data_IF_672760044259
#
_entry.id   IF_672760044259
#
_cell.length_a   1.000
_cell.length_b   1.000
_cell.length_c   1.000
_cell.angle_alpha   90.00
_cell.angle_beta   90.00
_cell.angle_gamma   90.00
#
_symmetry.space_group_name_H-M   'P 1'
#
loop_
_entity.id
_entity.type
_entity.pdbx_description
1 polymer ?
#
# COMPACT_ATOMS: atom_id res chain seq x y z
N UNK A 1 0.27 -10.37 -20.61
CA UNK A 1 0.74 -9.50 -19.29
C UNK A 1 -0.49 -8.26 -18.60
N UNK A 2 -0.29 -8.82 -17.33
CA UNK A 2 -1.80 -8.32 -16.26
C UNK A 2 -1.69 -7.11 -16.38
N UNK A 3 -2.84 -6.24 -17.12
CA UNK A 3 -2.61 -4.85 -17.09
C UNK A 3 -4.08 -4.31 -15.62
N UNK A 4 -3.33 -3.31 -15.23
CA UNK A 4 -3.85 -2.53 -13.80
C UNK A 4 -3.00 -3.42 -12.72
N UNK A 5 -2.02 -3.14 -12.04
CA UNK A 5 -2.36 -2.42 -11.00
C UNK A 5 -1.44 -1.38 -10.22
N UNK A 6 -0.55 -0.06 -10.95
CA UNK A 6 0.35 0.73 -10.17
C UNK A 6 0.58 0.87 -8.99
N UNK A 7 -1.07 1.40 -8.01
CA UNK A 7 -1.32 1.00 -7.04
C UNK A 7 -0.59 0.10 -6.11
N UNK A 8 -1.69 -1.41 -6.67
CA UNK A 8 -1.10 -1.97 -5.60
C UNK A 8 1.01 -2.47 -4.99
N UNK A 9 1.81 -2.22 -6.61
CA UNK A 9 2.61 -2.50 -6.47
C UNK A 9 3.34 -1.16 -5.70
N UNK A 10 2.92 -0.31 -5.88
CA UNK A 10 3.59 0.98 -4.82
C UNK A 10 3.09 0.63 -3.60
N UNK A 11 2.09 -0.03 -3.01
CA UNK A 11 1.85 -0.43 -1.86
C UNK A 11 2.52 -1.35 -1.42
N UNK A 12 2.39 -2.71 -2.03
CA UNK A 12 3.40 -3.46 -1.65
C UNK A 12 4.72 -3.37 -1.29
N UNK A 13 5.48 -2.11 -1.97
CA UNK A 13 7.22 -2.34 -2.35
C UNK A 13 7.10 -1.36 -1.15
N UNK A 14 5.60 -0.34 -0.75
CA UNK A 14 6.15 0.81 0.70
C UNK A 14 5.95 -0.30 1.96
N UNK A 15 4.92 -1.26 1.85
CA UNK A 15 5.05 -2.58 2.96
C UNK A 15 6.17 -3.02 3.09
N UNK A 16 6.70 -3.38 2.24
CA UNK A 16 7.96 -4.04 2.53
C UNK A 16 9.21 -3.08 2.76
N UNK A 17 9.22 -2.21 2.10
CA UNK A 17 10.68 -1.23 2.59
C UNK A 17 10.23 -0.61 4.43
N UNK A 18 8.61 -0.53 4.41
CA UNK A 18 8.66 0.06 5.63
C UNK A 18 8.94 -0.96 6.94
N UNK A 19 8.43 -2.56 6.49
CA UNK A 19 8.94 -3.91 7.52
C UNK A 19 9.77 -3.47 7.69
N UNK A 20 10.96 -3.89 6.91
CA UNK A 20 12.62 -4.00 6.59
C UNK A 20 12.87 -2.59 7.76
N UNK A 21 12.58 -1.26 7.24
CA UNK A 21 12.64 -0.35 7.94
C UNK A 21 12.74 0.32 9.62
N UNK A 22 11.31 -0.19 9.73
CA UNK A 22 10.68 -0.09 11.19
C UNK A 22 10.73 -0.98 11.89
N UNK A 23 10.71 -2.95 11.51
CA UNK A 23 11.07 -3.64 11.89
C UNK A 23 8.79 -3.84 12.07
N UNK A 24 7.91 -3.09 11.76
CA UNK A 24 6.54 -3.50 11.84
C UNK A 24 5.92 -3.12 10.17
N UNK A 25 5.03 -3.97 10.62
CA UNK A 25 4.13 -3.48 9.59
C UNK A 25 3.34 -2.38 9.84
N UNK A 26 3.16 -1.29 8.25
CA UNK A 26 2.66 -0.35 8.39
C UNK A 26 0.91 -0.30 8.40
N UNK A 27 0.28 0.57 9.40
CA UNK A 27 -0.44 0.66 9.13
C UNK A 27 -1.68 1.66 7.72
N UNK A 28 -2.58 1.55 7.57
CA UNK A 28 -3.58 2.16 6.32
C UNK A 28 -3.22 3.56 6.33
N UNK A 29 -3.19 4.48 7.59
CA UNK A 29 -2.95 5.75 7.47
C UNK A 29 -1.83 5.81 6.79
N UNK A 30 -0.65 4.98 7.39
CA UNK A 30 1.00 5.36 6.82
C UNK A 30 1.28 4.63 5.40
N UNK A 31 0.20 3.66 5.20
CA UNK A 31 0.44 3.32 3.64
C UNK A 31 -0.25 4.39 3.05
N UNK A 32 -1.24 5.37 3.46
CA UNK A 32 -2.05 6.48 2.67
C UNK A 32 -0.70 7.40 2.14
N UNK A 33 -0.56 7.56 3.50
CA UNK A 33 0.43 9.25 3.28
C UNK A 33 2.45 8.77 2.54
N UNK A 34 2.42 7.52 3.13
CA UNK A 34 3.92 7.35 2.19
C UNK A 34 3.88 6.24 0.82
N UNK A 35 2.53 6.01 0.22
CA UNK A 35 1.92 5.99 -1.43
C UNK A 35 1.55 7.60 -1.78
N UNK A 36 1.11 8.33 -1.07
CA UNK A 36 0.74 9.57 -1.24
C UNK A 36 -0.85 9.56 -2.00
N UNK A 37 -1.54 8.44 -1.52
CA UNK A 37 -2.71 7.84 -1.86
C UNK A 37 -4.14 8.93 -2.10
N UNK A 38 -4.71 9.39 -3.11
CA UNK A 38 -5.80 10.18 -3.35
C UNK A 38 -6.92 10.17 -1.90
N UNK A 39 -7.14 8.23 -1.48
CA UNK A 39 -8.00 8.24 -0.64
C UNK A 39 -7.75 6.76 0.38
N UNK A 40 -8.29 6.51 1.55
CA UNK A 40 -8.06 5.60 2.53
C UNK A 40 -8.64 4.25 1.75
N UNK A 41 -9.87 4.72 1.16
CA UNK A 41 -10.74 3.95 0.32
C UNK A 41 -10.13 3.51 -0.95
N UNK A 42 -9.47 3.73 -1.62
CA UNK A 42 -8.64 2.93 -2.49
C UNK A 42 -7.47 2.09 -1.56
N UNK A 43 -7.07 1.93 -1.19
CA UNK A 43 -6.19 1.17 0.16
C UNK A 43 -7.10 -0.01 0.31
N UNK A 44 -7.95 0.71 1.44
CA UNK A 44 -9.43 -0.58 2.19
C UNK A 44 -9.54 -1.37 0.66
N UNK A 45 -10.31 -0.81 -0.58
CA UNK A 45 -10.48 -1.69 -1.86
C UNK A 45 -9.47 -2.54 -2.30
N UNK A 46 -7.93 -2.23 -2.20
CA UNK A 46 -6.86 -3.20 -1.89
C UNK A 46 -7.38 -4.01 -1.15
N UNK A 47 -7.01 -3.79 -0.35
CA UNK A 47 -6.53 -4.71 0.96
C UNK A 47 -8.23 -5.77 0.80
N UNK A 48 -9.36 -5.28 0.64
CA UNK A 48 -10.81 -5.96 0.12
C UNK A 48 -10.42 -7.06 -1.09
N UNK A 49 -10.08 -6.89 -1.88
CA UNK A 49 -9.58 -7.46 -3.64
C UNK A 49 -8.73 -8.59 -3.65
N UNK A 50 -8.16 -8.91 -2.02
CA UNK A 50 -6.85 -10.00 -1.96
C UNK A 50 -7.20 -11.17 -1.68
#
# INVERSE_FOLDING_TARGET
>A
MTRTNDTTERIMRFIRDYVVKEGIPPTVREIKEGCALSSTSLVAHHLDKL
#
